data_IF_523551635573
#
_entry.id   IF_523551635573
#
_cell.length_a   1.000
_cell.length_b   1.000
_cell.length_c   1.000
_cell.angle_alpha   90.00
_cell.angle_beta   90.00
_cell.angle_gamma   90.00
#
_symmetry.space_group_name_H-M   'P 1'
#
loop_
_entity.id
_entity.type
_entity.pdbx_description
1 polymer ?
#
# COMPACT_ATOMS: atom_id res chain seq x y z
N UNK A 1 1.73 20.98 5.02
CA UNK A 1 1.05 20.74 3.93
C UNK A 1 0.66 19.20 4.03
N UNK A 2 -0.39 18.91 3.56
CA UNK A 2 -0.96 17.00 3.57
C UNK A 2 -0.57 16.68 2.53
N UNK A 3 0.54 15.53 1.94
CA UNK A 3 0.43 14.84 0.81
C UNK A 3 -0.39 14.28 0.28
N UNK A 4 -0.66 14.37 -0.91
CA UNK A 4 -1.29 14.17 -1.76
C UNK A 4 -1.22 12.10 -2.34
N UNK A 5 -2.27 11.74 -2.09
CA UNK A 5 -2.07 10.16 -2.40
C UNK A 5 -2.44 9.87 -3.94
N UNK A 6 -1.82 8.80 -4.19
CA UNK A 6 -2.32 8.63 -5.83
C UNK A 6 -1.72 7.02 -5.64
N UNK A 7 -2.86 6.15 -6.09
CA UNK A 7 -2.71 5.00 -7.21
C UNK A 7 -2.19 4.83 -8.26
N UNK A 8 -1.21 3.94 -8.70
CA UNK A 8 -1.02 3.67 -10.11
C UNK A 8 -1.82 2.75 -10.90
N UNK A 9 -1.55 2.79 -11.98
CA UNK A 9 -2.83 1.93 -12.83
C UNK A 9 -2.50 0.18 -12.64
N UNK A 10 -1.06 0.09 -12.47
CA UNK A 10 -1.02 -1.33 -11.65
C UNK A 10 -1.69 -2.10 -10.30
N UNK A 11 -1.53 -0.86 -9.98
CA UNK A 11 -2.45 -0.89 -7.94
C UNK A 11 -4.15 -1.26 -7.95
N UNK A 12 -4.98 -0.65 -9.46
CA UNK A 12 -6.13 -0.29 -9.60
C UNK A 12 -6.37 -1.74 -10.44
N UNK A 13 -5.53 -2.27 -11.63
CA UNK A 13 -5.75 -3.47 -12.47
C UNK A 13 -5.73 -4.82 -11.23
N UNK A 14 -4.64 -4.84 -9.97
CA UNK A 14 -4.50 -5.38 -8.79
C UNK A 14 -6.35 -5.26 -7.84
N UNK A 15 -6.87 -4.26 -7.52
CA UNK A 15 -7.88 -4.20 -7.13
C UNK A 15 -9.09 -4.58 -7.10
N UNK A 16 -9.00 -4.95 -9.07
CA UNK A 16 -10.24 -5.18 -9.79
C UNK A 16 -9.86 -6.80 -9.48
N UNK A 17 -8.77 -7.56 -9.46
CA UNK A 17 -8.71 -8.97 -9.18
C UNK A 17 -8.85 -9.61 -7.86
N UNK A 18 -8.40 -8.26 -6.82
CA UNK A 18 -8.59 -8.23 -5.05
C UNK A 18 -9.40 -7.89 -4.31
N UNK A 19 -10.47 -7.25 -5.22
CA UNK A 19 -11.44 -6.21 -4.68
C UNK A 19 -12.34 -7.12 -3.35
N UNK A 20 -12.40 -8.11 -3.28
CA UNK A 20 -13.02 -9.22 -1.92
C UNK A 20 -11.92 -8.80 -0.52
N UNK A 21 -10.71 -8.48 -1.04
CA UNK A 21 -9.71 -8.26 0.31
C UNK A 21 -9.48 -7.39 0.74
N UNK A 22 -9.30 -6.12 -0.26
CA UNK A 22 -9.16 -5.09 0.13
C UNK A 22 -9.68 -3.81 -1.14
N UNK A 23 -9.92 -2.66 -0.56
CA UNK A 23 -10.20 -1.51 -1.35
C UNK A 23 -9.35 -0.35 -1.48
N UNK A 24 -9.70 0.28 -2.57
CA UNK A 24 -8.69 1.98 -2.74
C UNK A 24 -9.06 2.49 -1.75
N UNK A 25 -9.76 3.17 -1.27
CA UNK A 25 -9.55 3.49 0.14
C UNK A 25 -8.91 2.93 1.58
N UNK A 26 -9.35 1.84 1.86
CA UNK A 26 -8.24 1.18 2.81
C UNK A 26 -6.84 1.22 2.53
N UNK A 27 -6.43 1.22 1.10
CA UNK A 27 -5.03 1.63 0.92
C UNK A 27 -4.42 2.57 0.96
N UNK A 28 -5.41 3.86 0.51
CA UNK A 28 -4.78 4.76 0.75
C UNK A 28 -4.58 5.34 2.41
N UNK A 29 -6.16 5.02 3.00
CA UNK A 29 -5.64 5.35 4.39
C UNK A 29 -4.56 4.09 5.27
N UNK A 30 -3.71 3.16 4.89
CA UNK A 30 -2.85 2.69 5.28
C UNK A 30 -1.76 3.58 5.15
N UNK A 31 -1.70 3.59 3.84
CA UNK A 31 -0.61 4.52 3.27
C UNK A 31 -0.63 6.23 3.73
N UNK A 32 -1.38 6.63 4.42
CA UNK A 32 -1.56 8.22 4.86
C UNK A 32 -1.08 7.63 6.29
N UNK A 33 -1.47 6.90 7.23
CA UNK A 33 -1.36 6.86 8.43
C UNK A 33 -0.29 6.02 8.62
N UNK A 34 -0.02 5.63 7.36
CA UNK A 34 1.71 4.47 8.13
C UNK A 34 2.70 5.20 8.72
N UNK A 35 2.81 4.71 10.24
CA UNK A 35 4.41 5.51 10.55
C UNK A 35 5.36 5.36 10.55
N UNK A 36 6.41 6.13 10.36
CA UNK A 36 7.48 6.09 9.88
C UNK A 36 8.53 4.74 10.09
N UNK A 37 7.97 3.96 11.25
CA UNK A 37 8.64 2.93 11.80
C UNK A 37 8.13 1.67 11.51
N UNK A 38 6.76 1.98 10.23
CA UNK A 38 6.30 1.02 10.04
C UNK A 38 6.52 0.47 8.08
N UNK A 39 7.61 1.42 8.15
CA UNK A 39 7.83 1.88 6.67
C UNK A 39 9.18 0.92 6.03
N UNK A 40 9.72 0.41 5.39
CA UNK A 40 10.56 -0.32 5.18
C UNK A 40 11.62 0.38 4.29
N UNK A 41 11.83 1.38 4.39
CA UNK A 41 12.89 2.44 3.15
C UNK A 41 13.67 1.49 2.58
N UNK A 42 14.00 1.20 1.16
CA UNK A 42 14.69 0.54 0.80
C UNK A 42 15.92 1.65 -0.07
N UNK A 43 15.18 2.63 -0.69
CA UNK A 43 15.85 4.07 -1.63
C UNK A 43 15.08 4.97 -0.75
N UNK A 44 15.97 6.04 -0.78
CA UNK A 44 15.78 7.12 0.36
C UNK A 44 14.71 8.00 0.00
N UNK A 45 13.46 7.47 -1.21
CA UNK A 45 12.57 7.95 -1.19
C UNK A 45 11.77 6.75 -1.42
N UNK A 46 11.90 5.65 -1.49
CA UNK A 46 10.98 4.21 -1.41
C UNK A 46 11.00 3.53 -0.31
N UNK A 47 9.73 3.11 -0.28
CA UNK A 47 9.61 2.21 0.54
C UNK A 47 8.20 0.92 0.59
N UNK A 48 8.53 -0.08 1.92
CA UNK A 48 7.45 -0.69 1.82
C UNK A 48 6.39 -0.77 3.39
N UNK A 49 4.99 -1.34 2.83
CA UNK A 49 4.11 -1.26 4.32
C UNK A 49 3.70 -2.40 3.96
N UNK A 50 4.27 -3.86 4.99
CA UNK A 50 3.97 -4.92 5.00
C UNK A 50 2.28 -4.89 6.61
N UNK A 51 1.25 -5.07 5.24
CA UNK A 51 -0.05 -5.14 6.71
C UNK A 51 -0.61 -6.95 6.64
N UNK A 52 -0.33 -7.81 7.66
CA UNK A 52 -0.85 -8.90 8.08
C UNK A 52 -2.48 -8.63 8.21
N UNK A 53 -3.27 -9.77 7.22
CA UNK A 53 -4.41 -9.76 7.49
C UNK A 53 -4.54 -11.11 7.22
N UNK A 54 -6.28 -11.42 8.02
CA UNK A 54 -6.92 -12.36 8.07
C UNK A 54 -7.67 -12.37 6.84
N UNK A 55 -8.21 -13.24 6.17
CA UNK A 55 -9.02 -13.54 5.18
C UNK A 55 -9.45 -14.89 4.92
N UNK A 56 -10.78 -14.81 4.92
CA UNK A 56 -11.72 -16.39 5.11
C UNK A 56 -10.82 -17.60 5.78
N UNK A 57 -10.34 -16.73 6.82
CA UNK A 57 -9.93 -17.49 8.11
C UNK A 57 -8.68 -18.14 7.65
N UNK A 58 -7.52 -17.65 6.45
CA UNK A 58 -6.06 -17.76 6.86
C UNK A 58 -5.65 -15.96 6.92
N UNK A 59 -3.98 -16.24 7.27
CA UNK A 59 -3.34 -15.18 7.45
C UNK A 59 -2.48 -15.06 6.09
N UNK A 60 -2.73 -13.82 5.51
CA UNK A 60 -2.11 -13.33 4.46
C UNK A 60 -1.24 -12.06 4.82
N UNK A 61 -0.79 -11.31 3.83
CA UNK A 61 0.30 -10.46 4.12
C UNK A 61 -0.01 -9.24 2.61
N UNK A 62 -0.35 -8.32 3.14
CA UNK A 62 -0.42 -7.73 2.12
C UNK A 62 1.16 -6.38 1.72
N UNK A 63 1.62 -6.33 0.43
CA UNK A 63 2.40 -5.65 0.78
C UNK A 63 2.61 -4.32 -0.43
N UNK A 64 2.79 -3.46 0.02
CA UNK A 64 2.59 -2.29 -0.64
C UNK A 64 3.97 -1.18 -0.99
N UNK A 65 4.23 -1.37 -2.25
CA UNK A 65 5.32 -0.34 -2.32
C UNK A 65 5.11 1.18 -2.54
N UNK A 66 5.55 2.11 -2.21
CA UNK A 66 4.79 3.63 -2.43
C UNK A 66 6.64 3.98 -2.57
N UNK A 67 6.04 5.03 -3.36
CA UNK A 67 7.23 6.02 -3.56
C UNK A 67 6.76 7.86 -3.05
N UNK A 68 7.54 8.63 -2.18
CA UNK A 68 7.36 9.30 -1.43
C UNK A 68 8.34 10.55 -2.23
N UNK A 69 7.57 11.79 -2.66
CA UNK A 69 8.08 12.59 -3.52
C UNK A 69 7.99 14.21 -1.90
N UNK A 70 8.32 14.96 -2.86
CA UNK A 70 7.80 16.00 -1.92
C UNK A 70 6.51 16.59 -1.32
N UNK A 71 5.52 16.46 -2.45
CA UNK A 71 3.84 16.83 -2.54
C UNK A 71 3.44 15.38 -2.13
N UNK A 72 3.66 14.31 -2.94
CA UNK A 72 2.78 13.18 -3.02
C UNK A 72 3.51 11.96 -2.26
N UNK A 73 2.35 10.52 -2.40
CA UNK A 73 2.75 9.21 -1.80
C UNK A 73 2.14 8.32 -2.73
N UNK A 74 2.82 8.07 -3.68
CA UNK A 74 2.54 7.07 -4.63
C UNK A 74 2.59 5.96 -4.50
N UNK A 75 1.39 4.79 -4.64
CA UNK A 75 1.45 3.47 -4.10
C UNK A 75 1.71 3.15 -5.90
N UNK A 76 2.86 2.49 -5.72
CA UNK A 76 3.59 2.06 -7.02
C UNK A 76 2.98 0.78 -7.39
N UNK A 77 3.06 -0.17 -6.35
CA UNK A 77 2.38 -1.77 -6.47
C UNK A 77 1.81 -2.36 -5.07
N UNK A 78 0.75 -2.84 -5.58
CA UNK A 78 0.12 -4.15 -4.04
C UNK A 78 0.34 -5.62 -4.78
N UNK A 79 0.31 -6.00 -3.73
CA UNK A 79 0.84 -7.34 -3.57
C UNK A 79 0.30 -8.21 -2.59
N UNK A 80 -0.04 -9.33 -2.53
CA UNK A 80 -0.58 -10.36 -1.23
C UNK A 80 0.64 -11.63 -1.37
N UNK A 81 1.06 -12.17 -0.35
CA UNK A 81 1.40 -12.90 0.09
C UNK A 81 0.77 -13.93 1.12
N UNK A 82 1.03 -15.45 0.58
CA UNK A 82 0.17 -16.08 1.81
C UNK A 82 1.00 -17.05 3.10
#
# INVERSE_FOLDING_TARGET
MDKQLRLTPKVYEWLEEKSNVVDQYWIMSVVKWAPRERRNYYDGNRFTIEIPRKVGGKKVTILLRVEETESELVVLLAHLED
#
